data_IF_552398946580
#
_entry.id   IF_552398946580
#
_cell.length_a   1.000
_cell.length_b   1.000
_cell.length_c   1.000
_cell.angle_alpha   90.00
_cell.angle_beta   90.00
_cell.angle_gamma   90.00
#
_symmetry.space_group_name_H-M   'P 1'
#
loop_
_entity.id
_entity.type
_entity.pdbx_description
1 polymer ?
#
# COMPACT_ATOMS: atom_id res chain seq x y z
N UNK A 1 -98.41 -14.86 -15.59
CA UNK A 1 -97.04 -15.19 -15.49
C UNK A 1 -96.20 -14.60 -14.88
N UNK A 2 -94.65 -15.44 -14.22
CA UNK A 2 -94.35 -14.55 -13.40
C UNK A 2 -93.43 -13.78 -14.08
N UNK A 3 -92.88 -13.23 -12.66
CA UNK A 3 -92.17 -11.36 -12.95
C UNK A 3 -90.73 -11.70 -12.23
N UNK A 4 -89.15 -10.62 -12.21
CA UNK A 4 -88.56 -10.24 -11.49
C UNK A 4 -87.47 -10.72 -12.06
N UNK A 5 -86.06 -9.87 -12.18
CA UNK A 5 -85.64 -8.78 -11.35
C UNK A 5 -84.34 -8.72 -11.89
N UNK A 6 -84.15 -7.18 -12.11
CA UNK A 6 -83.11 -6.58 -12.01
C UNK A 6 -82.49 -6.83 -10.92
N UNK A 7 -80.71 -7.37 -10.61
CA UNK A 7 -79.67 -7.35 -9.73
C UNK A 7 -78.59 -6.17 -10.28
N UNK A 8 -78.72 -5.85 -9.30
CA UNK A 8 -77.47 -4.59 -8.66
C UNK A 8 -75.93 -5.17 -8.49
N UNK A 9 -75.20 -5.30 -9.35
CA UNK A 9 -73.85 -5.44 -8.93
C UNK A 9 -73.44 -4.50 -8.16
N UNK A 10 -73.08 -4.63 -7.05
CA UNK A 10 -71.90 -3.97 -6.16
C UNK A 10 -70.39 -4.17 -6.49
N UNK A 11 -69.67 -3.90 -7.42
CA UNK A 11 -68.27 -3.77 -7.67
C UNK A 11 -67.36 -3.47 -6.12
N UNK A 12 -67.10 -4.32 -5.52
CA UNK A 12 -66.09 -4.32 -4.25
C UNK A 12 -64.40 -3.73 -5.22
N UNK A 13 -63.92 -3.04 -4.30
CA UNK A 13 -62.87 -2.45 -5.14
C UNK A 13 -61.66 -3.27 -3.89
N UNK A 14 -60.75 -4.54 -4.22
CA UNK A 14 -59.75 -4.90 -3.31
C UNK A 14 -58.69 -3.68 -3.79
N UNK A 15 -58.20 -2.59 -2.53
CA UNK A 15 -57.04 -2.25 -2.72
C UNK A 15 -55.95 -3.06 -1.89
N UNK A 16 -55.34 -3.43 -2.60
CA UNK A 16 -53.83 -4.32 -2.30
C UNK A 16 -52.90 -2.96 -2.02
N UNK A 17 -52.57 -3.13 -0.58
CA UNK A 17 -51.39 -2.45 -0.31
C UNK A 17 -49.98 -2.94 -1.54
N UNK A 18 -49.34 -1.83 -1.93
CA UNK A 18 -48.23 -2.02 -2.79
C UNK A 18 -46.80 -2.09 -1.42
N UNK A 19 -46.20 -3.06 -1.79
CA UNK A 19 -45.36 -3.05 -0.94
C UNK A 19 -44.30 -1.71 -0.81
N UNK A 20 -44.05 -1.07 -0.04
CA UNK A 20 -43.18 -0.11 0.08
C UNK A 20 -42.04 -0.51 -0.11
N UNK A 21 -41.07 0.04 -1.26
CA UNK A 21 -39.66 -0.86 -1.63
C UNK A 21 -38.78 -0.04 -0.32
N UNK A 22 -38.54 -0.50 0.51
CA UNK A 22 -37.46 -0.11 1.62
C UNK A 22 -36.21 0.30 0.47
N UNK A 23 -35.94 1.65 0.66
CA UNK A 23 -34.83 2.39 -0.18
C UNK A 23 -33.79 1.35 0.47
N UNK A 24 -33.40 0.72 -0.25
CA UNK A 24 -31.57 0.07 0.03
C UNK A 24 -30.82 1.49 0.65
N UNK A 25 -30.44 1.71 1.75
CA UNK A 25 -29.31 2.43 2.28
C UNK A 25 -28.02 1.92 1.57
N UNK A 26 -27.87 3.30 1.08
CA UNK A 26 -26.60 3.47 0.34
C UNK A 26 -25.23 2.52 1.61
N UNK A 27 -24.59 1.87 0.47
CA UNK A 27 -23.40 1.45 1.74
C UNK A 27 -23.33 1.98 1.93
N UNK A 28 -22.83 2.12 3.71
CA UNK A 28 -21.88 2.89 4.34
C UNK A 28 -20.39 3.35 3.49
N UNK A 29 -20.30 4.79 3.26
CA UNK A 29 -19.01 5.00 3.04
C UNK A 29 -18.19 5.45 3.92
N UNK A 30 -16.89 4.63 3.81
CA UNK A 30 -15.67 4.22 4.66
C UNK A 30 -15.20 5.81 4.98
N UNK A 31 -15.43 6.06 6.55
CA UNK A 31 -15.04 7.08 7.13
C UNK A 31 -13.35 7.33 7.17
N UNK A 32 -12.33 5.91 7.57
CA UNK A 32 -11.30 5.57 7.62
C UNK A 32 -11.08 5.32 5.99
N UNK A 33 -10.22 6.38 5.65
CA UNK A 33 -8.97 6.09 4.27
C UNK A 33 -7.53 5.78 4.64
N UNK A 34 -7.12 4.98 4.00
CA UNK A 34 -5.74 4.45 3.94
C UNK A 34 -4.92 6.01 3.15
N UNK A 35 -4.05 6.81 3.67
CA UNK A 35 -3.30 7.65 2.99
C UNK A 35 -2.60 8.01 2.65
N UNK A 36 -1.47 7.05 3.08
CA UNK A 36 -0.24 6.79 2.24
C UNK A 36 0.34 4.99 2.97
N UNK A 37 1.35 4.94 2.37
CA UNK A 37 2.33 3.94 2.57
C UNK A 37 3.72 4.38 2.75
N UNK A 38 4.82 3.74 3.28
CA UNK A 38 5.96 4.54 3.98
C UNK A 38 6.84 3.40 4.49
N UNK A 39 8.31 3.04 3.68
CA UNK A 39 9.21 2.16 4.22
C UNK A 39 10.03 3.03 5.62
N UNK A 40 10.30 3.10 6.37
CA UNK A 40 10.85 3.25 7.56
C UNK A 40 12.28 2.42 7.75
N UNK A 41 13.49 3.02 7.86
CA UNK A 41 14.60 2.81 7.79
C UNK A 41 15.51 4.24 8.48
N UNK A 42 16.57 3.97 8.77
CA UNK A 42 17.61 4.31 10.01
C UNK A 42 18.16 5.60 8.85
N UNK A 43 18.75 6.43 9.00
CA UNK A 43 19.17 7.86 8.58
C UNK A 43 19.87 8.43 9.65
N UNK A 44 21.25 7.69 10.29
CA UNK A 44 22.10 8.46 11.19
C UNK A 44 21.29 8.60 12.54
N UNK A 45 21.32 10.01 13.03
CA UNK A 45 21.07 10.06 14.19
C UNK A 45 19.57 10.47 14.14
N UNK A 46 19.09 11.08 13.17
CA UNK A 46 17.40 11.21 12.70
C UNK A 46 16.25 10.09 12.70
N UNK A 47 16.82 8.76 13.12
CA UNK A 47 16.41 7.84 14.00
C UNK A 47 15.81 7.19 12.30
N UNK A 48 14.63 6.61 12.61
CA UNK A 48 13.28 6.08 11.46
C UNK A 48 12.74 7.33 10.76
N UNK A 49 13.43 7.25 9.52
CA UNK A 49 12.89 8.28 8.15
C UNK A 49 12.10 7.15 7.29
N UNK A 50 10.47 7.64 7.27
CA UNK A 50 10.44 7.22 6.39
C UNK A 50 10.06 7.71 5.04
N UNK A 51 10.71 6.65 3.67
CA UNK A 51 10.52 7.04 2.23
C UNK A 51 8.87 6.77 2.03
N UNK A 52 8.27 7.70 1.23
CA UNK A 52 6.76 7.63 0.67
C UNK A 52 6.74 6.26 -0.89
N UNK A 53 6.03 5.20 -0.36
CA UNK A 53 5.92 4.52 -1.56
C UNK A 53 5.11 5.12 -2.45
N UNK A 54 5.20 5.24 -3.49
CA UNK A 54 4.46 5.85 -4.99
C UNK A 54 4.83 4.61 -6.05
N UNK A 55 4.25 4.71 -6.61
CA UNK A 55 4.26 4.22 -8.11
C UNK A 55 5.30 3.78 -8.78
N UNK A 56 5.89 2.76 -8.75
CA UNK A 56 7.76 2.54 -9.18
C UNK A 56 8.73 2.58 -8.05
N UNK A 57 8.25 3.19 -7.12
CA UNK A 57 8.95 2.96 -5.75
C UNK A 57 10.44 1.74 -5.83
N UNK A 58 11.28 2.32 -5.43
CA UNK A 58 12.88 1.54 -4.98
C UNK A 58 13.51 1.01 -3.67
N UNK A 59 13.40 1.14 -2.84
CA UNK A 59 14.32 1.03 -1.59
C UNK A 59 15.33 0.47 -1.85
N UNK A 60 16.01 1.70 -1.39
CA UNK A 60 17.83 1.51 -2.40
C UNK A 60 18.67 1.56 -0.61
N UNK A 61 17.91 1.88 0.56
CA UNK A 61 18.34 1.57 1.62
C UNK A 61 19.35 0.24 2.03
N UNK A 62 20.31 -0.30 2.45
CA UNK A 62 20.90 -0.93 2.93
C UNK A 62 20.09 -1.71 3.65
N UNK A 63 18.81 -0.96 4.82
CA UNK A 63 18.36 -1.54 5.79
C UNK A 63 16.89 -2.39 4.96
N UNK A 64 16.86 -1.97 3.82
CA UNK A 64 15.91 -2.89 2.97
C UNK A 64 14.47 -2.83 3.54
N UNK A 65 13.49 -3.81 3.15
CA UNK A 65 12.28 -3.08 3.32
C UNK A 65 12.08 -3.81 4.99
N UNK A 66 12.33 -3.59 5.79
CA UNK A 66 12.05 -3.79 6.98
C UNK A 66 10.82 -3.88 8.10
N UNK A 67 10.53 -2.71 7.83
CA UNK A 67 9.61 -1.97 8.75
C UNK A 67 8.87 -0.86 7.66
N UNK A 68 7.36 -1.03 7.94
CA UNK A 68 6.54 -0.37 7.01
C UNK A 68 5.89 0.56 7.83
N UNK A 69 5.05 2.30 7.30
CA UNK A 69 3.98 3.00 8.29
C UNK A 69 2.84 2.83 6.98
N UNK A 70 1.63 2.91 7.58
CA UNK A 70 0.45 3.38 7.48
C UNK A 70 -0.27 4.13 7.79
N UNK A 71 -0.48 5.57 7.00
CA UNK A 71 -0.88 6.70 7.65
C UNK A 71 -2.60 6.63 7.29
N UNK A 72 -3.30 7.05 8.22
CA UNK A 72 -4.80 6.71 7.68
C UNK A 72 -5.30 8.08 8.34
N UNK A 73 -6.76 8.36 7.52
CA UNK A 73 -7.14 9.54 8.11
C UNK A 73 -8.56 9.72 9.17
N UNK A 74 -8.11 8.34 9.71
CA UNK A 74 -9.57 8.15 11.16
C UNK A 74 -8.49 6.96 11.54
N UNK A 75 -9.30 6.85 12.71
CA UNK A 75 -9.15 5.72 14.27
C UNK A 75 -8.66 4.41 13.14
N UNK A 76 -8.20 3.09 13.35
CA UNK A 76 -8.69 2.12 13.05
C UNK A 76 -8.51 1.10 14.35
N UNK A 77 -9.69 0.31 13.98
CA UNK A 77 -9.69 -1.22 15.21
C UNK A 77 -8.87 -1.88 15.46
N UNK A 78 -7.72 -1.92 16.33
CA UNK A 78 -7.08 -2.76 16.62
C UNK A 78 -7.31 -4.43 16.86
N UNK A 79 -8.44 -4.40 17.32
CA UNK A 79 -8.87 -5.82 17.16
C UNK A 79 -9.16 -6.25 15.77
N UNK A 80 -9.30 -5.89 14.58
CA UNK A 80 -8.61 -6.03 13.19
C UNK A 80 -7.56 -6.68 12.89
N UNK A 81 -6.84 -5.79 13.23
CA UNK A 81 -5.22 -5.92 12.85
C UNK A 81 -4.54 -7.40 13.32
N UNK A 82 -5.40 -8.95 13.16
CA UNK A 82 -4.84 -10.03 12.89
C UNK A 82 -4.13 -10.42 11.76
N UNK A 83 -3.57 -12.24 11.97
CA UNK A 83 -3.32 -12.77 11.07
C UNK A 83 -3.93 -12.46 9.91
N UNK A 84 -3.21 -12.05 8.65
CA UNK A 84 -3.93 -11.93 7.41
C UNK A 84 -4.11 -10.20 7.31
N UNK A 85 -3.72 -9.32 8.12
CA UNK A 85 -3.87 -8.25 8.26
C UNK A 85 -3.11 -7.33 7.07
N UNK A 86 -2.41 -7.79 7.26
CA UNK A 86 -1.21 -7.41 5.50
C UNK A 86 -0.68 -8.68 4.98
N UNK A 87 -0.76 -8.30 3.58
CA UNK A 87 -0.29 -9.63 2.80
C UNK A 87 0.77 -8.96 2.30
N UNK A 88 1.78 -9.90 1.86
CA UNK A 88 3.44 -9.57 1.56
C UNK A 88 3.50 -10.55 0.36
N UNK A 89 3.68 -10.38 -1.49
CA UNK A 89 4.24 -11.26 -2.08
C UNK A 89 5.46 -10.46 -2.61
N UNK A 90 6.37 -11.45 -2.90
CA UNK A 90 7.42 -11.58 -4.02
C UNK A 90 7.11 -12.06 -5.21
N UNK A 91 7.71 -11.63 -6.16
CA UNK A 91 7.54 -11.51 -7.81
C UNK A 91 8.57 -12.95 -7.83
N UNK A 92 9.67 -13.15 -7.21
CA UNK A 92 10.48 -14.40 -7.13
C UNK A 92 10.30 -15.17 -5.74
N UNK A 93 10.05 -14.21 -4.63
CA UNK A 93 9.90 -15.30 -3.33
C UNK A 93 8.70 -15.87 -2.90
N UNK A 94 7.23 -15.45 -4.20
CA UNK A 94 5.97 -15.61 -3.33
C UNK A 94 5.42 -15.60 -2.48
N UNK A 95 4.60 -16.13 -1.38
CA UNK A 95 4.01 -15.26 -0.42
C UNK A 95 4.87 -15.01 0.79
N UNK A 96 5.30 -13.93 1.33
CA UNK A 96 5.97 -13.71 2.51
C UNK A 96 4.66 -13.13 3.56
N UNK A 97 3.69 -13.11 4.09
CA UNK A 97 2.83 -12.19 4.25
C UNK A 97 3.14 -13.08 6.38
N UNK A 98 3.94 -14.29 6.06
CA UNK A 98 4.21 -14.84 7.34
C UNK A 98 5.49 -14.08 8.00
N UNK A 99 6.13 -13.19 7.70
CA UNK A 99 7.34 -12.40 7.79
C UNK A 99 7.01 -11.60 8.80
N UNK A 100 5.30 -11.05 8.25
CA UNK A 100 4.99 -9.89 9.49
C UNK A 100 5.37 -10.23 11.48
N UNK A 101 6.32 -9.69 11.55
CA UNK A 101 6.66 -9.96 13.07
C UNK A 101 5.68 -9.29 14.49
N UNK A 102 5.07 -7.93 13.68
CA UNK A 102 4.64 -7.25 14.83
C UNK A 102 3.68 -5.84 13.90
N UNK A 103 2.24 -5.65 14.53
CA UNK A 103 1.67 -4.44 14.39
C UNK A 103 1.30 -3.37 15.28
N UNK A 104 1.91 -2.07 15.27
CA UNK A 104 1.54 -1.39 16.55
C UNK A 104 0.70 -0.36 16.15
N UNK A 105 -0.03 0.11 16.56
CA UNK A 105 -0.95 1.29 16.11
C UNK A 105 -0.55 2.58 17.26
N UNK A 106 -0.03 4.09 16.53
CA UNK A 106 0.33 5.05 17.12
C UNK A 106 -0.59 6.12 16.87
N UNK A 107 -0.39 7.60 17.41
CA UNK A 107 -0.87 8.50 17.09
C UNK A 107 -2.85 8.90 17.06
N UNK A 108 -3.09 8.00 18.24
CA UNK A 108 -4.88 7.66 18.26
C UNK A 108 -5.34 6.84 17.21
N UNK A 109 -4.49 5.72 16.88
CA UNK A 109 -4.39 4.92 16.15
C UNK A 109 -4.63 5.32 14.84
N UNK A 110 -4.39 6.20 14.21
CA UNK A 110 -4.44 6.91 12.99
C UNK A 110 -3.13 6.23 12.41
N UNK A 111 -1.80 5.78 12.77
CA UNK A 111 -0.80 5.48 12.41
C UNK A 111 -0.39 3.83 12.55
N UNK A 112 -0.41 2.66 11.36
CA UNK A 112 -0.03 1.68 11.73
C UNK A 112 1.60 1.28 11.58
N UNK A 113 1.86 1.09 12.47
CA UNK A 113 3.63 0.70 12.19
C UNK A 113 3.47 -0.77 12.49
N UNK A 114 3.96 -1.74 11.11
CA UNK A 114 4.04 -2.98 10.66
C UNK A 114 6.10 -3.48 11.01
N UNK A 115 6.30 -4.06 11.50
CA UNK A 115 7.99 -4.46 11.50
C UNK A 115 7.58 -5.91 11.09
N UNK A 116 8.35 -5.71 10.24
CA UNK A 116 8.80 -7.44 9.66
C UNK A 116 9.69 -7.96 10.45
N UNK A 117 9.81 -9.31 10.94
CA UNK A 117 11.11 -10.60 11.38
C UNK A 117 12.33 -10.23 11.17
N UNK A 118 12.53 -9.85 9.63
CA UNK A 118 13.74 -9.34 8.53
C UNK A 118 12.92 -8.63 7.64
N UNK A 119 14.25 -8.01 7.07
CA UNK A 119 14.40 -7.35 5.31
C UNK A 119 13.68 -8.05 4.62
N UNK A 120 12.84 -7.97 3.42
CA UNK A 120 12.43 -8.23 2.21
C UNK A 120 13.72 -8.64 1.82
N UNK A 121 13.85 -9.61 0.67
CA UNK A 121 15.00 -9.80 -0.18
C UNK A 121 15.40 -9.40 -1.36
N UNK A 122 16.55 -8.96 -1.03
CA UNK A 122 17.43 -7.53 -2.53
C UNK A 122 17.13 -8.32 -3.62
N UNK A 123 16.71 -7.34 -4.78
CA UNK A 123 16.70 -7.57 -5.99
C UNK A 123 15.18 -8.10 -6.51
N UNK A 124 14.10 -7.83 -5.28
CA UNK A 124 12.90 -8.73 -6.50
C UNK A 124 11.58 -7.52 -5.77
N UNK A 125 10.40 -8.13 -6.49
CA UNK A 125 9.59 -6.56 -6.41
C UNK A 125 8.27 -7.26 -5.23
N UNK A 126 7.69 -6.27 -5.25
CA UNK A 126 6.88 -6.57 -3.53
C UNK A 126 5.37 -5.96 -4.27
N UNK A 127 4.12 -7.25 -3.82
CA UNK A 127 2.78 -6.49 -3.87
C UNK A 127 2.38 -6.60 -2.53
N UNK A 128 2.47 -5.08 -1.92
CA UNK A 128 2.14 -5.19 -0.28
C UNK A 128 0.03 -4.59 -0.30
N UNK A 129 -0.26 -5.60 0.33
CA UNK A 129 -1.54 -5.73 0.51
C UNK A 129 -2.44 -5.48 1.74
N UNK A 130 -3.23 -4.69 2.20
CA UNK A 130 -3.99 -3.95 3.42
C UNK A 130 -5.15 -5.30 3.21
N UNK A 131 -5.42 -6.10 4.02
CA UNK A 131 -6.66 -7.24 3.98
C UNK A 131 -7.85 -6.42 4.28
N UNK A 132 -9.03 -7.55 3.82
CA UNK A 132 -10.39 -7.01 3.19
C UNK A 132 -11.16 -7.11 4.89
N UNK A 133 -10.48 -7.68 5.88
CA UNK A 133 -11.03 -7.50 7.34
C UNK A 133 -10.60 -6.51 8.46
N UNK A 134 -9.71 -5.32 8.13
CA UNK A 134 -8.46 -4.19 8.05
C UNK A 134 -9.92 -3.65 8.73
N UNK A 135 -10.48 -2.99 9.90
CA UNK A 135 -11.66 -2.15 9.69
C UNK A 135 -11.52 -0.50 10.49
N UNK A 136 -12.14 0.65 10.28
CA UNK A 136 -12.14 1.52 11.27
C UNK A 136 -12.72 1.35 12.89
N UNK A 137 -13.05 2.28 13.74
CA UNK A 137 -13.10 2.46 14.94
C UNK A 137 -15.25 2.27 14.86
N UNK A 138 -15.91 2.62 13.66
CA UNK A 138 -16.81 2.34 13.54
C UNK A 138 -17.59 1.01 12.59
N UNK A 139 -16.84 -0.06 12.71
CA UNK A 139 -17.09 -1.42 11.98
C UNK A 139 -17.13 -1.15 10.58
N UNK A 140 -16.56 0.49 10.12
CA UNK A 140 -16.73 0.39 8.59
C UNK A 140 -15.27 -0.01 7.62
N UNK A 141 -15.59 -0.78 6.85
CA UNK A 141 -14.09 -0.91 6.10
C UNK A 141 -13.75 0.08 5.52
N UNK A 142 -11.97 -0.11 5.50
CA UNK A 142 -10.93 1.09 5.25
C UNK A 142 -11.21 1.26 3.59
N UNK A 143 -11.29 2.98 3.30
CA UNK A 143 -11.17 3.41 1.68
C UNK A 143 -9.87 3.97 1.35
N UNK A 144 -9.80 3.83 0.43
CA UNK A 144 -8.06 4.64 -0.44
C UNK A 144 -7.63 3.09 -0.80
N UNK A 145 -6.47 3.65 -1.78
CA UNK A 145 -5.80 2.66 -2.45
C UNK A 145 -4.73 1.61 -0.96
N UNK A 146 -5.30 0.07 -1.20
CA UNK A 146 -4.99 -0.48 0.05
C UNK A 146 -3.63 -1.40 -0.68
N UNK A 147 -3.27 -1.12 -1.70
CA UNK A 147 -2.77 -2.17 -2.39
C UNK A 147 -1.30 -1.21 -2.94
N UNK A 148 0.00 -1.15 -2.85
CA UNK A 148 1.24 -0.65 -3.57
C UNK A 148 1.82 -1.62 -4.05
N UNK A 149 2.72 -1.09 -4.32
CA UNK A 149 4.22 -2.14 -5.11
C UNK A 149 5.42 -0.97 -5.01
N UNK A 150 6.17 -2.34 -4.16
CA UNK A 150 7.08 -1.67 -3.85
C UNK A 150 8.54 -2.68 -4.53
N UNK A 151 9.51 -1.96 -4.56
CA UNK A 151 10.90 -3.06 -4.83
C UNK A 151 12.24 -2.52 -3.86
N UNK A 152 12.81 -4.17 -3.40
CA UNK A 152 14.03 -4.11 -3.11
C UNK A 152 15.17 -3.88 -4.11
N UNK A 153 15.66 -2.52 -3.84
CA UNK A 153 16.99 -2.65 -4.78
C UNK A 153 18.23 -2.11 -4.54
N UNK A 154 18.97 -2.22 -3.54
CA UNK A 154 20.21 -1.64 -2.77
C UNK A 154 21.11 -0.79 -3.65
N UNK A 155 21.14 0.37 -3.48
CA UNK A 155 21.74 1.14 -4.25
C UNK A 155 21.24 1.71 -5.64
N UNK A 156 20.01 1.47 -6.16
CA UNK A 156 18.88 2.19 -7.20
C UNK A 156 18.40 3.53 -6.39
N UNK A 157 19.32 4.36 -6.26
CA UNK A 157 19.05 5.55 -5.52
C UNK A 157 18.55 6.32 -6.32
N UNK A 158 18.37 6.17 -7.59
CA UNK A 158 17.32 7.38 -9.01
C UNK A 158 16.26 6.27 -9.42
N UNK A 159 15.69 5.30 -8.57
CA UNK A 159 14.46 3.98 -8.78
C UNK A 159 14.33 3.32 -10.21
N UNK A 160 15.62 3.81 -11.08
CA UNK A 160 15.65 2.52 -12.15
C UNK A 160 15.12 1.40 -12.62
N UNK A 161 15.38 0.67 -11.16
CA UNK A 161 15.44 -0.54 -10.90
C UNK A 161 16.43 -1.53 -11.49
N UNK A 162 17.87 -0.74 -11.90
CA UNK A 162 19.09 -1.05 -12.15
C UNK A 162 20.01 -0.22 -11.25
N UNK A 163 21.29 -0.85 -10.56
CA UNK A 163 22.14 -0.08 -9.93
C UNK A 163 23.45 -0.17 -11.10
N UNK A 164 23.42 1.34 -11.11
CA UNK A 164 24.75 2.08 -12.83
C UNK A 164 25.35 3.28 -12.17
N UNK A 165 25.92 4.06 -12.93
CA UNK A 165 26.28 5.29 -12.82
C UNK A 165 25.22 6.82 -12.43
N UNK A 166 24.03 6.45 -13.25
CA UNK A 166 22.95 7.16 -12.75
C UNK A 166 22.04 7.10 -11.38
N UNK A 167 22.98 6.07 -10.12
CA UNK A 167 22.52 6.25 -9.07
C UNK A 167 23.78 7.03 -8.52
N UNK A 168 24.67 6.89 -8.73
CA UNK A 168 25.80 7.73 -8.25
C UNK A 168 25.84 8.67 -8.21
N UNK A 169 25.77 9.25 -9.23
CA UNK A 169 24.72 10.80 -10.18
C UNK A 169 23.54 11.62 -9.30
N UNK A 170 22.63 10.87 -8.91
CA UNK A 170 21.57 11.18 -8.07
C UNK A 170 22.16 11.50 -6.58
N UNK A 171 22.83 10.41 -5.92
CA UNK A 171 23.84 10.45 -4.42
C UNK A 171 24.16 11.84 -4.88
N UNK A 172 25.26 12.11 -5.58
CA UNK A 172 25.87 13.47 -5.57
C UNK A 172 24.76 14.56 -6.10
N UNK A 173 24.08 14.21 -6.64
CA UNK A 173 23.00 15.48 -6.41
C UNK A 173 21.82 15.84 -5.39
N UNK A 174 22.22 15.05 -4.62
CA UNK A 174 21.43 15.08 -2.91
C UNK A 174 22.47 15.89 -2.65
N UNK A 175 23.56 15.44 -2.25
CA UNK A 175 24.65 15.67 -1.15
C UNK A 175 24.58 17.24 -1.57
N UNK A 176 24.54 17.33 -3.17
CA UNK A 176 24.81 18.90 -3.40
C UNK A 176 23.70 19.84 -2.78
N UNK A 177 22.68 19.21 -2.63
CA UNK A 177 21.27 19.98 -2.17
C UNK A 177 20.30 19.96 -3.11
N UNK A 178 20.87 19.36 -4.10
CA UNK A 178 19.72 19.08 -5.47
C UNK A 178 18.65 18.58 -5.15
N UNK A 179 18.94 17.55 -3.75
CA UNK A 179 17.83 16.22 -3.56
C UNK A 179 16.33 16.65 -3.07
N UNK A 180 16.40 16.96 -2.89
CA UNK A 180 14.89 17.86 -1.91
C UNK A 180 14.74 16.53 -0.70
N UNK A 181 13.33 15.78 -0.98
CA UNK A 181 12.75 15.55 0.17
C UNK A 181 13.62 13.76 -0.08
N UNK A 182 14.23 13.39 -1.18
CA UNK A 182 14.80 12.27 -1.42
C UNK A 182 16.16 11.69 -0.83
N UNK A 183 16.53 13.07 -0.14
CA UNK A 183 18.16 12.64 0.67
C UNK A 183 18.29 11.28 1.40
N UNK A 184 17.48 11.20 1.93
CA UNK A 184 17.13 9.99 3.14
C UNK A 184 17.57 8.55 2.31
N UNK A 185 16.73 8.29 1.03
CA UNK A 185 16.79 7.63 0.37
C UNK A 185 18.32 7.53 -0.48
N UNK A 186 19.26 8.71 -0.97
CA UNK A 186 20.56 8.51 -1.13
C UNK A 186 21.95 8.25 -0.28
N UNK A 187 21.17 8.05 1.27
CA UNK A 187 21.81 7.75 2.56
C UNK A 187 21.72 5.52 2.48
N UNK A 188 22.47 5.51 1.90
CA UNK A 188 22.54 3.54 1.77
C UNK A 188 23.44 2.81 2.25
N UNK A 189 23.83 3.21 3.11
CA UNK A 189 24.17 2.86 4.26
C UNK A 189 23.30 3.16 5.95
N UNK A 190 22.71 4.03 5.88
CA UNK A 190 21.25 4.46 7.28
C UNK A 190 22.61 5.30 7.99
N UNK A 191 23.69 5.81 7.93
CA UNK A 191 24.34 6.35 8.74
C UNK A 191 23.89 8.23 8.77
N UNK A 192 22.99 8.44 8.00
CA UNK A 192 22.82 9.90 7.94
C UNK A 192 23.73 11.15 7.42
N UNK A 193 24.46 10.59 6.29
CA UNK A 193 25.56 11.26 5.60
C UNK A 193 25.44 10.56 4.38
N UNK A 194 25.67 11.71 3.36
CA UNK A 194 25.67 11.73 1.77
C UNK A 194 27.56 11.46 1.57
N UNK A 195 28.16 10.67 2.09
CA UNK A 195 29.47 10.50 1.26
C UNK A 195 29.60 9.03 0.92
N UNK A 196 31.14 8.80 0.66
CA UNK A 196 32.03 8.05 0.08
C UNK A 196 31.76 6.81 0.16
N UNK A 197 30.88 6.64 1.64
CA UNK A 197 30.64 5.08 1.96
C UNK A 197 29.40 5.25 1.61
N UNK A 198 28.83 5.62 0.88
CA UNK A 198 27.29 5.42 -0.06
C UNK A 198 27.55 5.22 -1.04
N UNK A 199 28.58 6.05 -1.91
CA UNK A 199 29.03 5.98 -3.54
C UNK A 199 29.61 4.39 -3.20
N UNK A 200 30.34 3.68 -2.30
CA UNK A 200 31.43 2.98 -2.39
C UNK A 200 30.06 1.37 -2.09
N UNK A 201 28.92 1.97 -1.93
CA UNK A 201 27.62 0.93 -1.18
C UNK A 201 26.57 0.97 -2.61
N UNK A 202 26.89 1.54 -3.36
CA UNK A 202 26.60 1.54 -4.45
C UNK A 202 27.49 0.83 -5.90
N UNK A 203 28.68 1.42 -5.85
CA UNK A 203 29.76 0.64 -6.49
C UNK A 203 29.77 -0.59 -6.19
N UNK A 204 29.61 -1.05 -5.06
CA UNK A 204 29.61 -3.04 -4.45
C UNK A 204 28.49 -3.64 -5.24
N UNK A 205 27.53 -2.45 -5.81
CA UNK A 205 25.98 -3.85 -6.58
C UNK A 205 26.20 -3.45 -7.89
N UNK A 206 27.00 -2.29 -8.41
CA UNK A 206 26.60 -2.12 -9.94
C UNK A 206 26.26 -3.48 -10.87
N UNK A 207 25.72 -3.06 -11.68
CA UNK A 207 25.02 -4.16 -12.79
C UNK A 207 24.10 -5.13 -12.12
N UNK A 208 23.49 -4.76 -10.93
CA UNK A 208 22.31 -5.87 -10.58
C UNK A 208 21.05 -4.89 -10.81
N UNK A 209 19.87 -6.21 -11.22
CA UNK A 209 18.81 -5.42 -11.86
C UNK A 209 17.59 -5.97 -11.40
N UNK A 210 16.33 -5.36 -11.16
CA UNK A 210 15.01 -5.91 -10.60
C UNK A 210 14.66 -6.92 -11.93
N UNK A 211 14.12 -7.92 -11.42
CA UNK A 211 13.23 -8.78 -12.29
C UNK A 211 12.04 -7.54 -13.56
N UNK A 212 11.91 -7.95 -14.46
CA UNK A 212 10.88 -7.20 -15.32
C UNK A 212 9.59 -6.98 -14.45
N UNK A 213 9.03 -5.62 -14.44
CA UNK A 213 7.23 -5.80 -14.11
C UNK A 213 6.01 -6.87 -14.55
N UNK A 214 5.27 -7.44 -13.79
CA UNK A 214 4.25 -7.85 -14.25
C UNK A 214 4.10 -7.41 -15.34
N UNK A 215 3.31 -8.06 -16.62
CA UNK A 215 2.92 -7.30 -17.34
C UNK A 215 1.10 -7.50 -16.63
N UNK A 216 0.95 -6.06 -16.55
CA UNK A 216 -0.91 -6.30 -16.37
C UNK A 216 -1.65 -6.54 -17.64
N UNK A 217 -2.11 -7.82 -17.29
CA UNK A 217 -3.61 -7.72 -18.19
C UNK A 217 -4.33 -6.80 -18.57
N UNK A 218 -3.85 -6.22 -20.06
CA UNK A 218 -4.19 -5.17 -20.99
C UNK A 218 -3.05 -4.46 -21.98
N UNK A 219 -1.68 -5.19 -21.90
CA UNK A 219 -0.75 -4.58 -22.78
C UNK A 219 -0.52 -5.49 -24.02
N UNK A 220 -2.10 -5.94 -24.55
CA UNK A 220 -2.05 -7.03 -26.12
C UNK A 220 -2.59 -6.19 -26.73
N UNK A 221 -1.84 -4.80 -27.55
CA UNK A 221 -2.44 -4.22 -28.45
C UNK A 221 -1.39 -3.16 -29.11
N UNK A 222 -0.45 -3.35 -30.26
CA UNK A 222 -0.60 -4.04 -31.08
C UNK A 222 0.63 -4.14 -31.94
N UNK A 223 0.83 -5.00 -32.59
CA UNK A 223 1.82 -5.28 -33.65
C UNK A 223 0.60 -5.73 -34.52
N UNK A 224 1.04 -4.60 -35.27
CA UNK A 224 0.52 -4.73 -37.18
C UNK A 224 1.97 -4.24 -38.00
#
# INVERSE_FOLDING_TARGET
MRPLAWMCLVAVWCVWPCPAATAAEAPPVSATRLLKWEVLARHGEAGMVGAEVTAGYVESRRAGIACLRLTFSGPVDPTTLGVGALSIRGQLGGDLSDMVAGMSLQGGDTVLVVQLAEALDDGDRYSLSLGDQVRGVAGTGIGGTRRCEAAALVGDTDGSGRVDYADVAALRMAAAGAGGALVHRCDVDGNGRLDQADEDAITARSGRTLPPRPKVAGDQKTEN
#
